data_IF_300207967292
#
_entry.id   IF_300207967292
#
_cell.length_a   1.000
_cell.length_b   1.000
_cell.length_c   1.000
_cell.angle_alpha   90.00
_cell.angle_beta   90.00
_cell.angle_gamma   90.00
#
_symmetry.space_group_name_H-M   'P 1'
#
loop_
_entity.id
_entity.type
_entity.pdbx_description
1 polymer ?
#
# COMPACT_ATOMS: atom_id res chain seq x y z
N UNK A 1 22.79 50.85 23.87
CA UNK A 1 21.72 48.99 24.51
C UNK A 1 22.38 48.89 23.06
N UNK A 2 22.95 47.43 23.21
CA UNK A 2 23.64 46.80 22.48
C UNK A 2 22.51 45.70 22.41
N UNK A 3 22.03 44.95 21.56
CA UNK A 3 21.06 44.15 21.47
C UNK A 3 21.68 42.69 21.00
N UNK A 4 21.53 41.64 22.15
CA UNK A 4 22.69 40.77 22.47
C UNK A 4 21.38 39.80 21.23
N UNK A 5 21.77 39.40 20.29
CA UNK A 5 20.96 38.22 19.05
C UNK A 5 21.37 37.33 19.66
N UNK A 6 19.68 36.72 19.79
CA UNK A 6 19.56 35.12 20.70
C UNK A 6 20.31 34.01 19.98
N UNK A 7 21.25 33.06 20.68
CA UNK A 7 22.25 32.23 19.94
C UNK A 7 21.08 31.38 19.66
N UNK A 8 20.86 30.62 18.26
CA UNK A 8 20.09 29.83 17.32
C UNK A 8 20.51 28.31 18.05
N UNK A 9 19.46 27.90 18.70
CA UNK A 9 20.03 26.97 19.62
C UNK A 9 20.46 25.37 18.65
N UNK A 10 21.80 24.73 18.78
CA UNK A 10 22.17 23.62 17.83
C UNK A 10 21.18 22.76 17.21
N UNK A 11 21.50 22.87 16.04
CA UNK A 11 20.52 22.10 15.02
C UNK A 11 20.86 20.23 15.89
N UNK A 12 19.97 19.58 15.60
CA UNK A 12 19.62 18.14 15.73
C UNK A 12 20.72 17.43 14.61
N UNK A 13 21.79 16.71 15.02
CA UNK A 13 22.62 16.34 13.84
C UNK A 13 21.41 15.27 13.20
N UNK A 14 21.67 15.66 12.10
CA UNK A 14 21.36 15.36 10.30
C UNK A 14 20.71 13.77 10.57
N UNK A 15 20.04 13.40 10.39
CA UNK A 15 19.85 11.89 10.48
C UNK A 15 20.21 11.40 8.39
N UNK A 16 21.12 10.34 8.83
CA UNK A 16 20.80 9.95 7.34
C UNK A 16 19.48 9.57 5.97
N UNK A 17 19.48 9.27 5.34
CA UNK A 17 18.57 8.80 4.53
C UNK A 17 17.59 7.57 4.82
N UNK A 18 18.61 6.84 5.33
CA UNK A 18 18.34 5.46 5.70
C UNK A 18 17.42 5.37 7.14
N UNK A 19 18.14 6.37 8.24
CA UNK A 19 17.59 6.23 8.98
C UNK A 19 16.12 7.19 9.19
N UNK A 20 16.55 8.51 8.07
CA UNK A 20 15.29 9.05 7.99
C UNK A 20 13.66 8.26 7.22
N UNK A 21 14.44 7.02 6.08
CA UNK A 21 13.32 6.77 5.78
C UNK A 21 12.68 5.90 6.68
N UNK A 22 13.05 5.50 7.63
CA UNK A 22 12.81 4.25 8.65
C UNK A 22 11.90 4.88 9.56
N UNK A 23 11.87 5.95 10.24
CA UNK A 23 11.34 6.56 10.75
C UNK A 23 10.06 7.48 10.77
N UNK A 24 10.22 7.60 9.17
CA UNK A 24 9.37 8.19 8.66
C UNK A 24 8.22 7.12 8.14
N UNK A 25 8.78 5.94 8.05
CA UNK A 25 7.66 4.77 7.79
C UNK A 25 6.84 4.26 9.18
N UNK A 26 7.53 4.15 10.14
CA UNK A 26 7.28 4.37 11.58
C UNK A 26 6.26 5.27 11.75
N UNK A 27 6.37 6.77 11.96
CA UNK A 27 5.36 7.46 11.61
C UNK A 27 4.28 7.52 10.76
N UNK A 28 4.29 6.82 9.90
CA UNK A 28 3.15 6.55 8.33
C UNK A 28 2.70 4.55 9.29
N UNK A 29 2.98 4.28 10.14
CA UNK A 29 2.39 3.32 10.85
C UNK A 29 3.29 1.82 10.67
N UNK A 30 4.05 1.87 9.43
CA UNK A 30 4.44 0.78 8.78
C UNK A 30 5.29 -0.09 10.05
N UNK A 31 4.55 -1.34 10.48
CA UNK A 31 4.92 -2.25 11.93
C UNK A 31 5.68 -3.33 11.15
N UNK A 32 6.11 -3.78 9.98
CA UNK A 32 6.71 -4.98 8.98
C UNK A 32 7.35 -4.71 8.22
N UNK A 33 8.52 -5.07 7.48
CA UNK A 33 9.06 -4.70 6.32
C UNK A 33 9.71 -6.06 6.42
N UNK A 34 9.21 -6.37 4.73
CA UNK A 34 9.94 -7.54 4.30
C UNK A 34 10.92 -7.98 3.62
N UNK A 35 11.97 -8.62 3.28
CA UNK A 35 13.05 -8.70 2.54
C UNK A 35 14.15 -9.27 2.41
N UNK A 36 15.27 -9.57 0.87
CA UNK A 36 16.10 -9.91 1.14
C UNK A 36 16.98 -9.25 1.50
N UNK A 37 18.34 -9.89 2.20
CA UNK A 37 19.40 -8.43 2.52
C UNK A 37 20.54 -8.71 1.18
N UNK A 38 20.83 -7.10 1.02
CA UNK A 38 21.91 -6.74 -0.01
C UNK A 38 22.32 -5.36 -0.02
N UNK A 39 24.03 -5.48 -0.67
CA UNK A 39 24.76 -4.62 -0.49
C UNK A 39 24.26 -3.18 -0.99
N UNK A 40 22.96 -2.76 -1.71
CA UNK A 40 22.33 -1.65 -1.93
C UNK A 40 21.38 -0.86 -0.80
N UNK A 41 20.99 -1.97 0.52
CA UNK A 41 19.92 -1.61 1.10
C UNK A 41 20.52 -2.05 2.20
N UNK A 42 21.88 -1.93 2.83
CA UNK A 42 22.41 -2.52 4.34
C UNK A 42 22.18 -1.25 4.97
N UNK A 43 22.21 0.26 4.64
CA UNK A 43 22.29 1.46 5.88
C UNK A 43 20.96 1.68 5.99
N UNK A 44 19.62 0.91 5.19
CA UNK A 44 18.24 0.95 5.53
C UNK A 44 18.40 0.12 6.91
N UNK A 45 18.69 -1.52 6.07
CA UNK A 45 18.67 -2.26 7.43
C UNK A 45 19.44 -2.19 8.60
N UNK A 46 19.92 -1.20 9.08
CA UNK A 46 20.80 -1.09 10.02
C UNK A 46 19.92 -0.25 10.61
N UNK A 47 19.42 0.26 9.41
CA UNK A 47 18.31 1.31 10.66
C UNK A 47 17.23 0.86 11.15
N UNK A 48 17.08 -0.02 10.38
CA UNK A 48 15.93 -0.57 11.18
C UNK A 48 16.10 -1.49 12.23
N UNK A 49 17.41 -2.06 12.31
CA UNK A 49 17.57 -2.87 13.37
C UNK A 49 17.70 -1.74 14.90
N UNK A 50 18.15 -0.69 14.85
CA UNK A 50 18.33 0.21 15.88
C UNK A 50 17.04 0.52 16.65
N UNK A 51 15.94 0.43 15.93
CA UNK A 51 14.51 1.06 16.71
C UNK A 51 14.00 -0.51 16.17
N UNK A 52 12.48 -0.18 17.41
CA UNK A 52 11.46 -0.92 17.76
C UNK A 52 10.35 -1.03 16.92
N UNK A 53 10.01 0.21 16.24
CA UNK A 53 8.89 0.55 15.66
C UNK A 53 8.68 -0.45 14.48
N UNK A 54 9.36 -0.78 13.63
CA UNK A 54 9.72 -1.83 12.71
C UNK A 54 10.34 -2.89 12.49
N UNK A 55 9.31 -4.21 12.71
CA UNK A 55 10.29 -5.71 12.23
C UNK A 55 10.71 -5.94 11.21
N UNK A 56 11.92 -6.22 10.68
CA UNK A 56 12.23 -6.84 9.53
C UNK A 56 11.43 -8.25 9.34
N UNK A 57 11.79 -8.61 8.44
CA UNK A 57 11.37 -9.65 7.89
C UNK A 57 11.81 -10.29 6.93
N UNK A 58 13.11 -11.27 7.10
CA UNK A 58 14.03 -12.17 6.53
C UNK A 58 13.22 -13.18 5.57
N UNK A 59 13.26 -12.82 4.62
CA UNK A 59 12.90 -14.57 3.53
C UNK A 59 14.21 -14.49 2.53
N UNK A 60 13.84 -15.92 2.17
CA UNK A 60 14.53 -16.58 1.42
C UNK A 60 14.68 -16.01 -0.01
N UNK A 61 13.48 -15.40 -0.58
CA UNK A 61 13.17 -15.10 -2.22
C UNK A 61 12.57 -13.39 -2.27
N UNK A 62 12.71 -12.33 -2.79
CA UNK A 62 12.03 -10.95 -3.11
C UNK A 62 10.57 -11.37 -3.68
N UNK A 63 10.36 -11.75 -4.17
CA UNK A 63 8.72 -12.70 -4.47
C UNK A 63 7.84 -12.62 -3.17
N UNK A 64 8.76 -13.88 -2.48
CA UNK A 64 7.96 -14.46 -1.18
C UNK A 64 7.92 -12.75 -0.15
N UNK A 65 8.66 -12.39 -0.11
CA UNK A 65 8.87 -10.77 0.71
C UNK A 65 7.22 -10.20 -0.06
N UNK A 66 7.56 -9.72 -1.18
CA UNK A 66 6.40 -9.19 -2.02
C UNK A 66 4.98 -9.66 -1.59
N UNK A 67 4.82 -10.68 -1.62
CA UNK A 67 3.27 -11.60 -1.44
C UNK A 67 2.99 -11.37 0.31
N UNK A 68 4.39 -11.60 1.42
CA UNK A 68 4.08 -11.29 2.34
C UNK A 68 3.52 -10.05 2.32
N UNK A 69 3.87 -8.89 2.02
CA UNK A 69 3.68 -7.30 2.57
C UNK A 69 2.46 -7.57 1.38
N UNK A 70 1.80 -8.23 0.45
CA UNK A 70 0.86 -8.53 0.10
C UNK A 70 -0.43 -8.61 0.64
N UNK A 71 -0.30 -9.77 1.54
CA UNK A 71 -1.23 -10.78 1.85
C UNK A 71 -1.27 -9.80 3.60
N UNK A 72 -0.34 -8.80 4.31
CA UNK A 72 0.00 -8.17 5.49
C UNK A 72 -0.96 -7.45 5.12
N UNK A 73 -0.72 -6.49 4.16
CA UNK A 73 -1.81 -5.23 3.64
C UNK A 73 -3.21 -5.37 3.18
N UNK A 74 -3.62 -6.57 2.63
CA UNK A 74 -5.10 -7.89 2.74
C UNK A 74 -5.61 -7.62 3.56
N UNK A 75 -4.96 -7.72 4.56
CA UNK A 75 -5.17 -8.37 5.97
C UNK A 75 -5.68 -7.51 7.43
N UNK A 76 -4.86 -6.72 7.13
CA UNK A 76 -4.74 -5.22 8.31
C UNK A 76 -5.09 -4.00 7.90
N UNK A 77 -5.03 -3.81 6.57
CA UNK A 77 -5.65 -2.37 5.76
C UNK A 77 -4.27 -1.37 6.10
N UNK A 78 -3.31 -2.00 6.28
CA UNK A 78 -2.30 -1.22 6.77
C UNK A 78 -1.45 -0.94 5.16
N UNK A 79 -0.34 0.19 5.22
CA UNK A 79 0.70 -0.08 4.65
C UNK A 79 1.66 -0.71 4.95
N UNK A 80 2.40 -1.44 4.02
CA UNK A 80 3.17 -2.78 4.03
C UNK A 80 4.62 -2.33 3.45
N UNK A 81 5.31 -3.10 3.41
CA UNK A 81 6.73 -2.65 3.03
C UNK A 81 7.48 -3.76 2.49
N UNK A 82 7.94 -3.97 1.27
CA UNK A 82 9.01 -5.08 1.07
C UNK A 82 10.16 -4.15 0.27
N UNK A 83 11.71 -4.69 0.90
CA UNK A 83 12.56 -4.57 0.38
C UNK A 83 13.37 -5.37 -0.38
N UNK A 84 13.76 -4.80 -1.57
CA UNK A 84 14.88 -5.73 -2.21
C UNK A 84 16.18 -5.14 -2.76
N UNK A 85 17.06 -5.81 -2.64
CA UNK A 85 18.17 -4.69 -3.11
C UNK A 85 18.67 -4.70 -5.17
N UNK A 86 19.53 -3.75 -5.10
CA UNK A 86 19.68 -3.41 -6.86
C UNK A 86 19.52 -4.69 -7.28
N UNK A 87 18.84 -3.99 -8.42
CA UNK A 87 19.07 -5.59 -10.14
C UNK A 87 18.20 -6.61 -9.83
N UNK A 88 18.53 -7.71 -9.59
CA UNK A 88 18.08 -9.32 -9.83
C UNK A 88 16.96 -8.91 -8.41
N UNK A 89 17.28 -8.49 -7.41
CA UNK A 89 16.74 -8.58 -6.25
C UNK A 89 15.32 -7.61 -6.55
N UNK A 90 15.56 -6.45 -7.28
CA UNK A 90 14.20 -5.75 -7.51
C UNK A 90 13.13 -6.58 -8.54
N UNK A 91 13.67 -7.60 -9.33
CA UNK A 91 13.07 -8.07 -10.63
C UNK A 91 12.33 -9.20 -10.05
N UNK A 92 12.94 -10.18 -8.92
CA UNK A 92 12.29 -10.65 -8.14
C UNK A 92 10.86 -10.70 -7.23
N UNK A 93 10.92 -8.94 -6.97
CA UNK A 93 9.57 -8.49 -6.10
C UNK A 93 8.35 -8.68 -7.21
N UNK A 94 8.61 -8.43 -9.14
CA UNK A 94 7.60 -8.12 -9.40
C UNK A 94 6.50 -9.14 -9.36
N UNK A 95 6.56 -10.00 -9.30
CA UNK A 95 5.21 -10.97 -9.20
C UNK A 95 4.61 -10.62 -8.08
N UNK A 96 4.92 -10.67 -6.71
CA UNK A 96 4.34 -10.47 -5.84
C UNK A 96 3.91 -8.93 -5.49
N UNK A 97 4.05 -8.03 -6.23
CA UNK A 97 3.75 -6.96 -6.29
C UNK A 97 2.40 -6.33 -7.57
N UNK A 98 2.65 -7.58 -8.62
CA UNK A 98 1.29 -7.25 -9.17
C UNK A 98 0.43 -7.96 -8.61
N UNK A 99 0.26 -9.21 -7.24
CA UNK A 99 -0.56 -10.19 -6.86
C UNK A 99 -0.87 -8.71 -6.14
N UNK A 100 -0.29 -7.66 -5.22
CA UNK A 100 -0.75 -6.46 -4.45
C UNK A 100 -1.63 -5.56 -5.25
N UNK A 101 -0.52 -5.44 -6.53
CA UNK A 101 -1.76 -4.22 -7.71
C UNK A 101 -3.31 -4.78 -7.94
N UNK A 102 -2.80 -5.95 -8.37
CA UNK A 102 -4.04 -6.48 -8.51
C UNK A 102 -5.43 -6.78 -7.89
N UNK A 103 -4.92 -6.84 -6.63
CA UNK A 103 -6.07 -7.03 -5.37
C UNK A 103 -6.12 -5.70 -4.64
N UNK A 104 -5.51 -4.60 -4.91
CA UNK A 104 -6.05 -3.09 -4.47
C UNK A 104 -4.93 -3.18 -3.29
N UNK A 105 -3.94 -4.26 -3.28
CA UNK A 105 -3.16 -4.14 -1.20
C UNK A 105 -2.39 -2.95 -1.69
N UNK A 106 -2.27 -2.22 -0.30
CA UNK A 106 -1.50 -1.20 -0.23
C UNK A 106 -0.05 -1.14 0.32
N UNK A 107 0.95 -1.03 -0.89
CA UNK A 107 2.59 -1.87 -0.49
C UNK A 107 3.30 -1.00 -1.27
N UNK A 108 4.68 -0.41 -0.50
CA UNK A 108 5.34 0.27 -0.75
C UNK A 108 7.01 -0.68 -1.07
N UNK A 109 7.34 -0.65 -2.32
CA UNK A 109 8.46 -1.22 -2.72
C UNK A 109 9.59 -0.36 -1.92
N UNK A 110 10.50 -0.82 -1.85
CA UNK A 110 11.41 -0.17 -1.21
C UNK A 110 12.64 -0.51 -2.11
N UNK A 111 13.12 -0.20 -2.86
CA UNK A 111 14.31 -0.82 -3.95
C UNK A 111 15.51 -0.02 -4.13
N UNK A 112 16.20 -0.98 -3.14
CA UNK A 112 17.88 -0.31 -3.65
C UNK A 112 18.23 -0.06 -5.03
N UNK A 113 18.68 1.15 -5.14
CA UNK A 113 19.54 0.98 -6.59
C UNK A 113 21.29 1.18 -6.72
N UNK A 114 21.80 1.55 -7.85
CA UNK A 114 22.98 1.85 -8.32
C UNK A 114 23.47 2.80 -8.11
N UNK A 115 24.71 3.18 -7.18
CA UNK A 115 25.35 4.81 -7.36
C UNK A 115 24.96 5.62 -8.43
N UNK A 116 24.17 6.55 -8.18
CA UNK A 116 24.18 7.52 -9.01
C UNK A 116 24.56 7.97 -10.46
N UNK A 117 26.21 7.66 -10.37
CA UNK A 117 27.19 8.02 -11.24
C UNK A 117 26.90 7.09 -11.95
N UNK A 118 26.66 5.69 -11.98
CA UNK A 118 26.64 4.16 -12.47
C UNK A 118 25.70 3.96 -13.31
N UNK A 119 24.56 4.78 -13.15
CA UNK A 119 22.95 4.74 -13.68
C UNK A 119 23.16 5.22 -15.12
N UNK A 120 22.96 3.91 -16.09
CA UNK A 120 23.50 4.07 -17.67
C UNK A 120 24.57 3.68 -18.02
N UNK A 121 25.50 3.08 -17.42
CA UNK A 121 26.50 3.03 -17.85
C UNK A 121 27.05 1.30 -17.88
N UNK A 122 25.93 0.69 -18.02
CA UNK A 122 25.63 -0.50 -17.93
C UNK A 122 26.63 -1.61 -16.47
N UNK A 123 26.38 -0.88 -15.70
CA UNK A 123 26.82 -1.48 -14.45
C UNK A 123 26.62 -3.13 -14.14
N UNK A 124 27.21 -3.27 -12.99
CA UNK A 124 27.29 -4.87 -12.37
C UNK A 124 25.73 -5.12 -12.36
N UNK A 125 24.74 -5.63 -12.66
CA UNK A 125 23.38 -5.75 -12.21
C UNK A 125 22.61 -4.53 -12.10
N UNK A 126 22.71 -3.76 -13.16
CA UNK A 126 22.50 -2.33 -13.67
C UNK A 126 21.31 -2.90 -14.36
N UNK A 127 19.97 -2.58 -14.00
CA UNK A 127 18.67 -2.91 -14.90
C UNK A 127 18.29 -1.34 -14.85
N UNK A 128 17.05 -1.12 -15.92
CA UNK A 128 15.92 0.28 -15.76
C UNK A 128 15.33 -0.08 -14.93
N UNK A 129 14.98 -0.22 -13.88
CA UNK A 129 14.12 0.08 -13.18
C UNK A 129 12.89 0.53 -12.80
N UNK A 130 13.31 2.06 -13.71
CA UNK A 130 11.92 3.03 -13.96
C UNK A 130 10.79 2.10 -15.34
N UNK A 131 11.81 2.28 -16.34
CA UNK A 131 10.88 1.09 -16.95
C UNK A 131 9.60 -0.22 -16.51
N UNK A 132 10.68 -1.13 -15.73
CA UNK A 132 10.53 -2.10 -15.24
C UNK A 132 9.00 -2.08 -14.12
N UNK A 133 9.00 -0.90 -13.52
CA UNK A 133 7.85 -0.49 -12.59
C UNK A 133 6.50 0.15 -13.40
N UNK A 134 6.84 0.88 -14.37
CA UNK A 134 5.97 1.87 -15.16
C UNK A 134 4.33 1.09 -15.41
N UNK A 135 4.26 -0.24 -14.99
CA UNK A 135 2.93 -0.44 -15.69
C UNK A 135 2.26 -1.50 -13.91
N UNK A 136 3.17 -1.44 -12.99
CA UNK A 136 3.00 -2.38 -12.07
C UNK A 136 3.47 -1.42 -10.75
N UNK A 137 3.19 0.38 -10.45
CA UNK A 137 2.59 1.04 -9.57
C UNK A 137 2.45 1.92 -9.81
N UNK A 138 1.66 2.90 -9.13
CA UNK A 138 1.11 3.94 -9.20
C UNK A 138 2.60 5.31 -9.04
N UNK A 139 2.95 4.68 -8.28
CA UNK A 139 4.32 6.08 -8.36
C UNK A 139 5.72 5.41 -8.71
N UNK A 140 6.26 5.89 -9.12
CA UNK A 140 7.80 5.09 -9.93
C UNK A 140 8.93 5.96 -9.63
N UNK A 141 9.73 6.18 -8.48
CA UNK A 141 10.73 7.03 -8.67
C UNK A 141 11.84 6.87 -7.70
N UNK A 142 13.27 7.31 -8.56
CA UNK A 142 14.40 7.06 -7.82
C UNK A 142 15.00 8.75 -6.56
N UNK A 143 15.30 8.21 -5.64
CA UNK A 143 15.83 9.32 -4.65
C UNK A 143 17.00 10.41 -4.99
N UNK A 144 17.40 11.29 -6.01
CA UNK A 144 18.17 11.45 -6.38
C UNK A 144 19.43 12.32 -5.98
N UNK A 145 18.13 13.13 -5.43
CA UNK A 145 18.62 14.55 -4.41
C UNK A 145 18.51 14.08 -3.08
N UNK A 146 19.28 14.15 -1.71
CA UNK A 146 18.96 13.36 -0.78
C UNK A 146 17.87 14.55 -0.38
N UNK A 147 17.67 15.97 0.27
CA UNK A 147 16.97 16.63 0.08
C UNK A 147 15.62 16.12 -0.48
N UNK A 148 14.61 15.72 -1.34
CA UNK A 148 14.04 15.05 -1.82
C UNK A 148 13.26 13.77 -1.14
N UNK A 149 14.36 13.11 -0.25
CA UNK A 149 13.66 11.99 0.53
C UNK A 149 12.56 12.00 1.39
N UNK A 150 11.83 13.31 1.88
CA UNK A 150 10.74 13.95 2.48
C UNK A 150 9.76 13.65 1.45
N UNK A 151 9.65 14.51 0.70
CA UNK A 151 8.32 14.33 -0.37
C UNK A 151 7.94 13.36 -1.07
N UNK A 152 9.32 12.66 -1.73
CA UNK A 152 8.98 11.43 -2.57
C UNK A 152 8.85 10.10 -1.52
N UNK A 153 8.73 10.28 -0.61
CA UNK A 153 8.88 9.16 0.38
C UNK A 153 7.09 9.51 1.04
N UNK A 154 6.59 10.83 1.35
CA UNK A 154 4.85 11.14 1.65
C UNK A 154 4.54 10.48 0.46
N UNK A 155 4.96 10.85 -0.91
CA UNK A 155 4.33 10.69 -2.02
C UNK A 155 3.98 9.70 -2.11
N UNK A 156 4.87 8.76 -2.13
CA UNK A 156 5.37 7.43 -2.62
C UNK A 156 3.59 6.20 -1.26
N UNK A 157 3.82 6.61 -0.18
CA UNK A 157 3.34 6.13 1.04
C UNK A 157 1.72 6.65 0.57
N UNK A 158 1.87 8.00 0.03
CA UNK A 158 0.23 8.91 -0.14
C UNK A 158 -0.36 7.96 -1.29
N UNK A 159 0.43 7.63 -2.54
CA UNK A 159 0.40 6.80 -3.87
C UNK A 159 -0.35 5.59 -3.04
N UNK A 160 0.30 4.74 -2.67
CA UNK A 160 0.24 3.62 -2.37
C UNK A 160 -1.44 3.34 -1.46
N UNK A 161 -1.40 4.25 -0.47
CA UNK A 161 -2.68 4.36 0.23
C UNK A 161 -4.27 4.67 -0.21
N UNK A 162 -3.52 5.89 -1.22
CA UNK A 162 -4.82 6.58 -1.85
C UNK A 162 -5.60 5.56 -3.04
N UNK A 163 -4.32 5.91 -3.81
CA UNK A 163 -4.69 4.30 -4.93
C UNK A 163 -4.77 3.00 -4.57
N UNK A 164 -4.92 2.50 -3.52
CA UNK A 164 -5.12 1.23 -3.11
C UNK A 164 -4.31 -0.07 -3.76
N UNK A 165 -2.66 0.10 -3.91
CA UNK A 165 -1.79 -0.21 -5.12
C UNK A 165 -0.07 0.07 -4.46
N UNK A 166 0.64 -0.60 -5.88
CA UNK A 166 1.84 -0.58 -5.58
C UNK A 166 2.39 0.69 -5.51
N UNK A 167 3.31 1.39 -4.54
CA UNK A 167 4.57 2.20 -5.30
C UNK A 167 5.81 1.89 -5.10
N UNK A 168 6.37 2.45 -5.76
CA UNK A 168 7.87 2.02 -5.35
C UNK A 168 8.85 3.32 -5.34
N UNK A 169 9.89 3.35 -4.44
CA UNK A 169 11.04 4.42 -4.56
C UNK A 169 12.22 3.71 -4.37
N UNK A 170 12.67 3.87 -5.35
CA UNK A 170 13.81 3.58 -5.65
C UNK A 170 15.03 4.55 -4.64
N UNK A 171 16.28 3.92 -4.31
CA UNK A 171 17.10 4.34 -3.37
C UNK A 171 18.72 4.12 -4.14
N UNK A 172 19.18 5.26 -4.01
CA UNK A 172 20.69 5.15 -4.74
C UNK A 172 21.70 4.98 -3.82
N UNK A 173 22.46 4.08 -3.48
CA UNK A 173 23.40 3.68 -2.58
C UNK A 173 24.54 4.69 -2.08
N UNK A 174 24.81 5.76 -3.06
CA UNK A 174 25.23 6.85 -2.59
C UNK A 174 24.21 8.40 -1.85
N UNK A 175 23.45 8.12 -1.92
CA UNK A 175 22.30 8.38 -1.29
C UNK A 175 21.96 8.25 0.09
N UNK A 176 21.70 6.75 0.40
CA UNK A 176 21.41 6.02 1.65
C UNK A 176 22.25 6.63 3.07
N UNK A 177 23.11 7.00 2.61
CA UNK A 177 24.48 7.15 3.98
C UNK A 177 23.87 8.80 3.88
N UNK A 178 23.68 9.86 2.88
CA UNK A 178 23.59 11.21 2.76
C UNK A 178 22.99 11.84 4.09
N UNK A 179 23.00 13.03 4.76
CA UNK A 179 22.57 13.84 5.27
C UNK A 179 21.11 14.35 4.87
N UNK A 180 20.38 14.16 5.39
CA UNK A 180 18.56 14.82 4.89
C UNK A 180 18.59 15.63 6.69
N UNK A 181 17.56 16.29 6.30
CA UNK A 181 16.14 16.99 7.29
C UNK A 181 16.04 16.39 8.12
N UNK A 182 15.78 16.34 9.56
CA UNK A 182 15.35 15.13 10.32
C UNK A 182 13.76 15.84 10.42
N UNK A 183 13.45 16.75 9.80
CA UNK A 183 12.06 16.79 9.94
C UNK A 183 11.22 15.56 9.37
N UNK A 184 10.43 15.07 10.02
CA UNK A 184 9.18 14.02 9.49
C UNK A 184 7.98 15.15 9.13
N UNK A 185 7.04 14.21 8.38
CA UNK A 185 6.02 14.76 7.79
C UNK A 185 5.06 13.41 8.00
N UNK A 186 4.22 13.32 9.02
CA UNK A 186 3.16 12.13 9.09
C UNK A 186 2.11 12.25 7.92
N UNK A 187 1.14 11.36 8.39
CA UNK A 187 0.27 11.13 7.38
C UNK A 187 -1.34 12.16 7.72
N UNK A 188 -1.38 12.91 8.58
CA UNK A 188 -2.20 13.37 9.20
C UNK A 188 -1.71 14.99 7.99
N UNK A 189 -3.25 15.09 7.55
CA UNK A 189 -3.39 16.61 6.79
C UNK A 189 -2.65 15.84 5.57
N UNK A 190 -2.26 14.98 4.88
CA UNK A 190 -1.50 14.60 3.80
C UNK A 190 -2.00 13.47 3.04
N UNK A 191 -3.20 12.68 3.96
CA UNK A 191 -3.78 12.23 3.07
C UNK A 191 -5.34 12.41 2.98
N UNK A 192 -6.43 12.29 1.92
CA UNK A 192 -7.53 12.31 1.85
C UNK A 192 -8.25 11.38 2.65
N UNK A 193 -8.73 11.79 3.81
CA UNK A 193 -9.82 10.57 4.83
C UNK A 193 -10.70 10.96 4.67
N UNK A 194 -11.34 11.03 2.84
CA UNK A 194 -12.80 11.07 2.38
C UNK A 194 -13.22 9.67 2.00
N UNK A 195 -13.96 9.47 3.27
CA UNK A 195 -15.54 8.37 2.47
C UNK A 195 -16.21 9.38 1.96
N UNK A 196 -15.72 9.05 0.30
CA UNK A 196 -16.77 9.81 -0.25
C UNK A 196 -18.13 9.44 -0.17
N UNK A 197 -19.21 9.57 0.44
CA UNK A 197 -20.54 9.68 0.40
C UNK A 197 -21.12 10.12 -0.75
N UNK A 198 -21.79 9.29 -1.52
CA UNK A 198 -22.88 9.24 -2.62
C UNK A 198 -23.69 10.83 -2.17
N UNK A 199 -24.56 11.96 -3.44
CA UNK A 199 -24.88 12.60 -2.99
C UNK A 199 -26.38 12.17 -2.21
N UNK A 200 -27.00 12.62 -1.26
CA UNK A 200 -28.42 12.43 -0.59
C UNK A 200 -29.18 12.19 -1.77
N UNK A 201 -29.62 12.68 -3.02
CA UNK A 201 -30.15 12.68 -3.98
C UNK A 201 -30.11 11.10 -4.50
N UNK A 202 -29.28 10.35 -5.02
CA UNK A 202 -28.47 9.53 -5.57
C UNK A 202 -28.83 8.92 -4.85
N UNK A 203 -28.79 8.32 -3.31
CA UNK A 203 -29.44 7.94 -2.61
C UNK A 203 -30.65 7.78 -2.03
N UNK A 204 -31.61 8.46 -2.33
CA UNK A 204 -32.82 8.27 -2.22
C UNK A 204 -33.28 7.90 -3.52
N UNK A 205 -32.85 7.82 -4.73
CA UNK A 205 -33.20 7.83 -5.93
C UNK A 205 -32.73 6.10 -5.77
N UNK A 206 -31.62 5.32 -5.10
CA UNK A 206 -31.22 4.18 -5.26
C UNK A 206 -32.57 3.20 -4.29
N UNK A 207 -33.42 3.63 -3.41
CA UNK A 207 -33.87 3.01 -2.15
C UNK A 207 -35.56 3.48 -3.14
N UNK A 208 -35.37 3.58 -3.62
CA UNK A 208 -36.84 4.16 -4.37
C UNK A 208 -36.86 2.89 -5.57
N UNK A 209 -35.15 2.84 -5.88
CA UNK A 209 -35.47 1.63 -6.84
C UNK A 209 -35.46 0.31 -6.27
N UNK A 210 -34.74 -0.11 -5.14
CA UNK A 210 -34.70 -1.19 -4.61
C UNK A 210 -36.01 -1.45 -3.70
N UNK A 211 -36.93 -0.22 -3.38
CA UNK A 211 -38.24 -0.51 -2.61
C UNK A 211 -39.17 -1.22 -3.67
N UNK A 212 -39.19 -0.59 -4.98
CA UNK A 212 -39.90 -1.12 -6.24
C UNK A 212 -39.46 -2.33 -6.63
N UNK A 213 -38.28 -2.75 -6.14
CA UNK A 213 -37.65 -4.02 -6.90
C UNK A 213 -38.60 -5.69 -6.41
N UNK A 214 -39.36 -5.92 -7.71
CA UNK A 214 -39.47 -7.34 -7.41
C UNK A 214 -38.81 -8.65 -6.72
N UNK A 215 -37.18 -8.66 -7.12
CA UNK A 215 -36.03 -9.10 -7.14
C UNK A 215 -34.69 -9.05 -6.30
N UNK A 216 -34.66 -7.84 -5.59
CA UNK A 216 -33.58 -6.77 -5.57
C UNK A 216 -32.68 -8.14 -5.31
N UNK A 217 -31.08 -8.18 -5.85
CA UNK A 217 -30.18 -8.54 -5.36
C UNK A 217 -29.06 -7.71 -4.85
N UNK A 218 -28.01 -7.55 -3.75
CA UNK A 218 -26.75 -7.03 -3.20
C UNK A 218 -25.82 -7.92 -4.23
N UNK A 219 -25.02 -7.42 -4.94
CA UNK A 219 -23.34 -7.91 -5.23
C UNK A 219 -22.65 -6.96 -4.95
N UNK A 220 -21.62 -7.72 -3.74
CA UNK A 220 -21.23 -6.86 -2.70
C UNK A 220 -19.49 -7.28 -3.14
N UNK A 221 -18.40 -6.61 -3.55
CA UNK A 221 -17.51 -7.09 -4.23
C UNK A 221 -16.41 -6.79 -2.78
N UNK A 222 -14.60 -7.00 -2.91
CA UNK A 222 -14.09 -6.56 -2.21
C UNK A 222 -14.08 -4.74 -1.45
N UNK A 223 -14.10 -3.83 -1.97
CA UNK A 223 -14.40 -2.92 -1.27
C UNK A 223 -15.78 -2.44 -0.15
N UNK A 224 -16.62 -3.63 -0.43
CA UNK A 224 -17.56 -3.87 0.93
C UNK A 224 -16.67 -3.97 1.91
N UNK A 225 -15.50 -4.81 2.41
CA UNK A 225 -14.73 -5.41 3.34
C UNK A 225 -15.12 -4.73 4.90
N UNK A 226 -14.93 -3.68 4.58
CA UNK A 226 -14.49 -2.79 5.89
C UNK A 226 -16.31 -1.93 6.37
N UNK A 227 -17.24 -2.34 4.98
CA UNK A 227 -18.83 -1.71 5.40
C UNK A 227 -19.73 -2.93 5.57
N UNK A 228 -19.25 -4.26 5.96
CA UNK A 228 -20.03 -5.71 6.99
C UNK A 228 -21.43 -5.60 6.93
N UNK A 229 -21.43 -4.55 8.17
CA UNK A 229 -22.77 -4.63 9.17
C UNK A 229 -23.63 -3.50 8.36
N UNK A 230 -23.41 -2.54 7.29
CA UNK A 230 -23.95 -2.11 6.29
C UNK A 230 -24.70 -2.47 5.69
N UNK A 231 -24.09 -3.28 4.51
CA UNK A 231 -24.19 -4.34 3.86
C UNK A 231 -25.21 -5.47 4.28
N UNK A 232 -24.85 -5.78 5.37
CA UNK A 232 -26.44 -6.58 6.08
C UNK A 232 -27.32 -6.06 6.26
N UNK A 233 -27.17 -4.89 7.14
CA UNK A 233 -28.42 -3.94 7.74
C UNK A 233 -29.31 -3.56 6.60
N UNK A 234 -28.77 -3.02 4.68
CA UNK A 234 -29.59 -3.02 4.11
C UNK A 234 -30.18 -4.22 3.64
N UNK A 235 -29.45 -5.64 3.33
CA UNK A 235 -30.14 -6.68 3.14
C UNK A 235 -30.95 -7.21 3.43
N UNK A 236 -30.90 -6.65 4.84
CA UNK A 236 -32.48 -7.10 5.98
C UNK A 236 -33.19 -6.15 5.88
N UNK A 237 -33.23 -4.99 5.38
CA UNK A 237 -34.13 -3.72 5.12
C UNK A 237 -34.99 -4.35 4.25
N UNK A 238 -34.39 -4.98 3.02
CA UNK A 238 -35.19 -5.15 1.43
C UNK A 238 -35.25 -5.99 1.10
N UNK A 239 -35.32 -6.73 2.08
CA UNK A 239 -35.19 -8.46 2.19
C UNK A 239 -34.44 -9.42 0.84
N UNK A 240 -33.00 -8.39 0.74
CA UNK A 240 -32.57 -8.93 -0.23
C UNK A 240 -30.98 -9.97 -0.73
N UNK A 241 -31.13 -11.08 -0.74
CA UNK A 241 -30.14 -11.95 -1.02
C UNK A 241 -29.02 -11.16 -1.00
N UNK A 242 -27.44 -11.59 -0.42
CA UNK A 242 -26.73 -11.14 -0.90
C UNK A 242 -25.31 -11.96 -1.63
N UNK A 243 -25.10 -11.46 -2.66
CA UNK A 243 -24.30 -12.49 -3.26
C UNK A 243 -22.87 -11.74 -3.29
N UNK A 244 -21.91 -12.24 -3.29
CA UNK A 244 -19.91 -11.77 -3.27
C UNK A 244 -19.45 -12.24 -4.23
N UNK A 245 -18.45 -11.54 -4.64
CA UNK A 245 -17.44 -11.55 -5.22
C UNK A 245 -16.77 -12.66 -4.89
N UNK A 246 -15.39 -13.10 -5.77
CA UNK A 246 -14.59 -13.91 -4.90
C UNK A 246 -13.89 -13.35 -4.02
N UNK A 247 -12.62 -12.14 -4.03
CA UNK A 247 -12.16 -11.86 -3.05
C UNK A 247 -13.15 -11.06 -1.83
N UNK A 248 -14.28 -11.18 -1.77
CA UNK A 248 -15.16 -10.54 -1.10
C UNK A 248 -16.10 -11.77 0.22
N UNK A 249 -15.60 -12.96 -0.20
CA UNK A 249 -15.69 -14.12 0.30
C UNK A 249 -15.81 -14.04 1.93
N UNK A 250 -16.51 -14.07 2.71
CA UNK A 250 -16.54 -14.00 4.38
C UNK A 250 -17.00 -12.29 4.46
N UNK A 251 -17.66 -11.47 4.10
CA UNK A 251 -18.20 -10.48 3.73
C UNK A 251 -20.16 -10.96 4.78
N UNK A 252 -20.88 -12.01 3.91
CA UNK A 252 -21.46 -12.70 4.74
C UNK A 252 -21.58 -14.13 5.67
N UNK A 253 -22.42 -14.12 6.52
CA UNK A 253 -21.93 -15.42 7.40
C UNK A 253 -22.76 -16.11 6.70
N UNK A 254 -22.19 -17.83 6.71
CA UNK A 254 -23.01 -18.97 5.91
C UNK A 254 -24.23 -18.62 6.85
N UNK A 255 -24.47 -18.74 7.94
CA UNK A 255 -25.56 -19.16 8.39
C UNK A 255 -26.94 -17.94 8.05
N UNK A 256 -25.98 -16.90 7.47
CA UNK A 256 -27.14 -16.19 7.04
C UNK A 256 -28.53 -16.61 5.83
N UNK A 257 -29.67 -16.62 6.13
CA UNK A 257 -30.63 -16.87 5.26
C UNK A 257 -30.58 -16.25 4.06
N UNK A 258 -30.15 -14.72 3.91
CA UNK A 258 -29.86 -14.06 2.81
C UNK A 258 -28.28 -14.32 2.43
N UNK A 259 -27.59 -15.00 2.54
CA UNK A 259 -26.52 -15.31 2.12
C UNK A 259 -25.89 -16.35 0.88
N UNK A 260 -26.29 -15.73 -0.84
CA UNK A 260 -26.46 -16.86 -1.94
C UNK A 260 -24.88 -17.64 -1.90
N UNK A 261 -24.00 -17.11 -1.29
CA UNK A 261 -22.10 -17.74 -1.60
C UNK A 261 -21.80 -16.46 -2.89
N UNK A 262 -20.95 -17.04 -3.50
CA UNK A 262 -20.04 -16.34 -4.12
C UNK A 262 -20.23 -16.17 -5.79
N UNK A 263 -20.56 -15.40 -6.55
CA UNK A 263 -20.82 -15.25 -8.02
C UNK A 263 -19.87 -15.47 -9.07
N UNK A 264 -19.53 -16.17 -10.05
CA UNK A 264 -18.63 -16.29 -11.02
C UNK A 264 -18.39 -17.97 -11.38
N UNK A 265 -16.82 -17.64 -12.42
CA UNK A 265 -17.13 -19.26 -12.54
C UNK A 265 -16.77 -20.33 -11.59
N UNK A 266 -16.03 -20.24 -10.55
CA UNK A 266 -15.82 -20.85 -9.42
C UNK A 266 -17.12 -20.32 -8.20
N UNK A 267 -17.98 -19.85 -8.43
CA UNK A 267 -18.96 -19.72 -8.06
C UNK A 267 -19.92 -20.73 -7.58
N UNK A 268 -21.23 -20.43 -6.79
CA UNK A 268 -22.23 -21.49 -6.56
C UNK A 268 -23.48 -21.14 -7.93
N UNK A 269 -23.98 -21.94 -8.55
CA UNK A 269 -25.27 -22.02 -9.43
C UNK A 269 -26.31 -21.14 -8.75
N UNK A 270 -26.47 -20.96 -7.63
CA UNK A 270 -27.67 -20.15 -7.08
C UNK A 270 -27.26 -18.63 -6.81
N UNK A 271 -25.77 -18.48 -6.66
CA UNK A 271 -25.48 -16.96 -7.20
C UNK A 271 -25.44 -16.37 -8.17
N UNK A 272 -24.83 -17.10 -9.46
CA UNK A 272 -25.31 -16.69 -10.52
C UNK A 272 -26.83 -16.84 -11.23
N UNK A 273 -28.07 -17.49 -10.99
CA UNK A 273 -29.06 -17.69 -10.82
C UNK A 273 -29.58 -16.31 -10.30
N UNK A 274 -29.77 -15.97 -8.99
CA UNK A 274 -30.24 -14.81 -8.54
C UNK A 274 -29.61 -13.63 -9.46
N UNK A 275 -28.08 -13.43 -9.77
CA UNK A 275 -28.08 -12.36 -10.18
C UNK A 275 -28.48 -12.07 -12.11
N UNK A 276 -28.85 -13.28 -12.52
CA UNK A 276 -29.30 -13.17 -13.76
C UNK A 276 -30.85 -13.21 -13.92
N UNK A 277 -31.49 -13.30 -12.36
CA UNK A 277 -32.86 -13.25 -12.51
C UNK A 277 -33.53 -12.25 -11.15
N UNK A 278 -32.21 -10.50 -10.84
CA UNK A 278 -32.65 -9.36 -10.44
C UNK A 278 -33.59 -8.76 -11.02
#
# INVERSE_FOLDING_TARGET
MVTQAAAKAPAAPARSVAEFLVAQLGLWGVQQMFGVQGRSILGILDAVRRQDAIRYVETRHEEAAALMASAYAKLTGRLSVCIAPSGPGVTNLLTGLYDAEADGAPVLALCGQERRGSIGRGAYQSIDQHALFETSSHFNHDVMDPSQTPELLMLACKAALEKNGVARLGIPSDVEGAPVSDRLIGPAGHLVQERWAAPPQRVAEAVEMLAGAQRPVILAGQGARHSREAVMRCAELFDAPVVTTCPAKGLTVWQSPLAMGVVGRFGTPIADEAVRRA
#
